data_IF_711723125753
#
_entry.id   IF_711723125753
#
_cell.length_a   1.000
_cell.length_b   1.000
_cell.length_c   1.000
_cell.angle_alpha   90.00
_cell.angle_beta   90.00
_cell.angle_gamma   90.00
#
_symmetry.space_group_name_H-M   'P 1'
#
loop_
_entity.id
_entity.type
_entity.pdbx_description
1 polymer ?
#
# COMPACT_ATOMS: atom_id res chain seq x y z
N UNK A 1 -1.94 -7.37 10.75
CA UNK A 1 -2.60 -6.89 11.61
C UNK A 1 -4.12 -7.67 11.44
N UNK A 2 -4.57 -7.84 10.29
CA UNK A 2 -6.38 -8.17 10.21
C UNK A 2 -6.58 -9.46 10.76
N UNK A 3 -5.37 -10.47 10.55
CA UNK A 3 -5.50 -11.85 11.20
C UNK A 3 -5.82 -12.15 13.11
N UNK A 4 -4.94 -11.06 13.79
CA UNK A 4 -4.82 -10.85 14.80
C UNK A 4 -6.08 -10.41 15.53
N UNK A 5 -6.99 -9.90 14.55
CA UNK A 5 -8.14 -9.53 14.89
C UNK A 5 -9.64 -10.41 14.69
N UNK A 6 -8.84 -11.60 14.45
CA UNK A 6 -10.14 -12.67 14.18
C UNK A 6 -11.15 -12.44 12.88
N UNK A 7 -12.30 -12.42 13.76
CA UNK A 7 -13.40 -11.99 12.76
C UNK A 7 -13.80 -10.41 12.86
N UNK A 8 -13.30 -10.31 14.19
CA UNK A 8 -13.60 -8.44 14.33
C UNK A 8 -13.78 -7.41 13.20
N UNK A 9 -13.13 -7.28 11.83
CA UNK A 9 -13.03 -6.38 10.85
C UNK A 9 -14.01 -7.31 10.68
N UNK A 10 -15.32 -5.98 9.74
CA UNK A 10 -16.24 -6.92 8.90
C UNK A 10 -15.56 -7.20 7.56
N UNK A 11 -14.69 -5.87 6.84
CA UNK A 11 -14.19 -5.89 5.67
C UNK A 11 -12.29 -5.31 5.80
N UNK A 12 -11.58 -5.60 5.32
CA UNK A 12 -10.73 -5.26 4.70
C UNK A 12 -10.40 -4.29 3.59
N UNK A 13 -9.75 -3.13 3.39
CA UNK A 13 -9.63 -1.94 2.04
C UNK A 13 -8.04 -2.27 2.32
N UNK A 14 -7.20 -2.57 1.15
CA UNK A 14 -6.33 -2.51 0.83
C UNK A 14 -6.31 -1.30 -0.25
N UNK A 15 -4.81 -0.55 -0.26
CA UNK A 15 -4.48 0.46 -1.21
C UNK A 15 -3.48 0.33 -2.21
N UNK A 16 -3.29 0.59 -2.93
CA UNK A 16 -1.77 0.78 -3.55
C UNK A 16 -0.56 -0.52 -2.99
N UNK A 17 -1.19 -1.69 -2.59
CA UNK A 17 -0.68 -2.45 -1.77
C UNK A 17 -0.89 -4.34 -2.67
N UNK A 18 0.77 -4.61 -2.71
CA UNK A 18 0.77 -5.60 -3.13
C UNK A 18 0.21 -6.69 -2.31
N UNK A 19 0.01 -8.18 -2.34
CA UNK A 19 -0.04 -9.32 -1.25
C UNK A 19 1.02 -9.38 -0.02
N UNK A 20 0.10 -9.25 0.98
CA UNK A 20 1.39 -9.69 2.35
C UNK A 20 2.38 -10.97 2.25
N UNK A 21 2.18 -11.58 1.23
CA UNK A 21 3.12 -12.74 0.69
C UNK A 21 4.18 -12.34 0.25
N UNK A 22 4.38 -11.08 -0.86
CA UNK A 22 5.08 -10.81 -1.97
C UNK A 22 5.71 -9.79 -1.23
N UNK A 23 5.65 -9.21 0.10
CA UNK A 23 6.52 -8.39 1.63
C UNK A 23 7.71 -8.62 2.19
N UNK A 24 8.63 -8.34 1.86
CA UNK A 24 9.15 -6.95 1.30
C UNK A 24 9.30 -7.44 -0.21
N UNK A 25 8.89 -6.55 -1.37
CA UNK A 25 9.52 -6.19 -2.19
C UNK A 25 10.64 -5.89 -2.71
N UNK A 26 11.12 -6.66 -3.51
CA UNK A 26 12.85 -6.05 -3.74
C UNK A 26 13.18 -4.87 -3.81
N UNK A 27 11.97 -3.45 -4.15
CA UNK A 27 12.25 -2.12 -4.26
C UNK A 27 12.82 -1.39 -2.58
N UNK A 28 11.42 -2.22 -2.42
CA UNK A 28 11.10 -2.16 -0.71
C UNK A 28 12.95 -1.95 -0.29
N UNK A 29 13.58 -3.20 -0.66
CA UNK A 29 14.12 -3.45 0.20
C UNK A 29 15.59 -2.74 -0.19
N UNK A 30 15.90 -2.29 -1.45
CA UNK A 30 16.50 -1.40 -2.16
C UNK A 30 16.44 0.04 -1.40
N UNK A 31 15.51 0.44 -1.17
CA UNK A 31 14.76 1.70 -0.84
C UNK A 31 15.50 2.00 0.17
N UNK A 32 14.75 0.95 1.48
CA UNK A 32 15.51 0.89 2.59
C UNK A 32 17.46 1.63 2.53
N UNK A 33 18.21 0.54 1.86
CA UNK A 33 19.82 0.73 1.73
C UNK A 33 20.23 2.26 1.59
N UNK A 34 19.53 3.04 1.47
CA UNK A 34 19.39 4.55 0.64
C UNK A 34 19.55 5.26 1.70
N UNK A 35 20.14 6.27 1.24
CA UNK A 35 20.14 7.76 1.91
C UNK A 35 20.53 9.05 1.46
N UNK A 36 19.64 10.57 1.78
CA UNK A 36 20.18 11.59 0.87
C UNK A 36 19.73 12.00 -0.47
N UNK A 37 20.34 11.87 -1.63
CA UNK A 37 19.83 12.11 -2.71
C UNK A 37 19.53 11.11 -3.25
N UNK A 38 19.97 9.78 -2.78
CA UNK A 38 19.20 8.41 -3.57
C UNK A 38 18.38 7.74 -3.08
N UNK A 39 18.06 8.28 -1.52
CA UNK A 39 16.47 8.46 -0.98
C UNK A 39 15.47 8.83 -1.66
N UNK A 40 15.69 10.74 -1.95
CA UNK A 40 14.84 11.19 -2.70
C UNK A 40 14.75 11.01 -3.90
N UNK A 41 15.46 10.43 -4.75
CA UNK A 41 15.43 9.62 -6.06
C UNK A 41 14.11 8.39 -6.52
N UNK A 42 14.80 8.00 -5.03
CA UNK A 42 13.71 6.57 -5.06
C UNK A 42 12.38 7.18 -4.51
N UNK A 43 11.98 7.74 -3.87
CA UNK A 43 10.76 8.55 -3.44
C UNK A 43 9.94 8.99 -4.32
N UNK A 44 10.97 10.17 -5.33
CA UNK A 44 10.39 10.78 -6.17
C UNK A 44 9.20 9.98 -7.29
N UNK A 45 10.11 8.21 -7.33
CA UNK A 45 9.20 7.46 -7.99
C UNK A 45 7.77 6.62 -7.54
N UNK A 46 7.84 7.12 -6.34
CA UNK A 46 6.56 6.58 -5.67
C UNK A 46 5.59 7.52 -5.77
N UNK A 47 5.73 8.86 -5.80
CA UNK A 47 4.63 10.06 -6.17
C UNK A 47 4.61 10.59 -4.75
N UNK A 48 4.48 10.29 -3.40
CA UNK A 48 4.26 10.61 -2.43
C UNK A 48 4.61 12.05 -1.86
N UNK A 49 5.80 12.31 -1.86
CA UNK A 49 6.49 13.33 -1.31
C UNK A 49 6.28 14.85 -2.86
N UNK A 50 6.06 15.81 -1.97
CA UNK A 50 5.33 16.89 -2.40
C UNK A 50 6.82 17.74 -2.94
N UNK A 51 6.56 18.13 -4.32
CA UNK A 51 7.84 18.85 -5.34
C UNK A 51 8.88 19.97 -4.38
N UNK A 52 7.77 20.26 -3.74
CA UNK A 52 8.45 21.27 -2.67
C UNK A 52 8.99 20.47 -1.27
N UNK A 53 8.56 19.11 -1.39
CA UNK A 53 9.76 18.60 -0.11
C UNK A 53 11.31 18.10 -1.33
N UNK A 54 11.13 17.74 -2.31
CA UNK A 54 11.35 17.16 -3.21
C UNK A 54 12.86 18.66 -3.62
N UNK A 55 12.87 19.86 -3.40
CA UNK A 55 13.14 20.74 -4.25
C UNK A 55 14.34 21.39 -2.45
N UNK A 56 13.62 21.44 -1.22
CA UNK A 56 14.56 22.26 -0.04
C UNK A 56 14.82 20.69 0.74
N UNK A 57 16.30 21.21 0.87
CA UNK A 57 17.71 20.14 1.73
C UNK A 57 17.10 20.39 3.05
N UNK A 58 16.37 21.34 3.58
CA UNK A 58 16.26 21.95 4.78
C UNK A 58 14.99 20.54 5.15
N UNK A 59 14.06 20.68 4.58
CA UNK A 59 13.28 19.59 4.82
C UNK A 59 13.02 18.39 4.55
N UNK A 60 14.56 18.03 3.53
CA UNK A 60 14.94 16.62 3.19
C UNK A 60 15.71 16.11 4.54
N UNK A 61 15.86 16.99 5.18
CA UNK A 61 17.21 16.31 6.60
C UNK A 61 16.43 16.20 7.61
N UNK A 62 14.79 16.59 7.74
CA UNK A 62 13.75 16.79 8.86
C UNK A 62 12.94 15.17 8.50
N UNK A 63 13.04 15.14 7.03
CA UNK A 63 12.04 14.58 6.79
C UNK A 63 12.29 12.65 6.90
N UNK A 64 13.75 12.85 5.56
CA UNK A 64 14.04 11.50 5.13
C UNK A 64 14.64 10.46 6.23
N UNK A 65 14.95 10.75 7.40
CA UNK A 65 15.39 9.77 8.40
C UNK A 65 14.32 9.42 8.68
N UNK A 66 12.87 9.67 8.88
CA UNK A 66 11.74 8.97 9.54
C UNK A 66 11.35 8.23 8.45
N UNK A 67 11.10 8.00 7.28
CA UNK A 67 10.94 7.45 5.99
C UNK A 67 11.96 6.22 5.85
N UNK A 68 13.32 6.98 6.10
CA UNK A 68 14.20 5.83 6.04
C UNK A 68 13.87 4.81 6.64
N UNK A 69 13.86 5.06 8.35
CA UNK A 69 13.39 3.75 8.94
C UNK A 69 12.39 3.22 9.13
N UNK A 70 10.84 3.78 8.07
CA UNK A 70 9.87 3.20 8.22
C UNK A 70 10.27 2.38 6.89
N UNK A 71 11.01 2.19 5.72
CA UNK A 71 11.56 1.68 4.68
C UNK A 71 12.58 0.33 5.71
N UNK A 72 13.25 0.35 6.19
CA UNK A 72 14.33 -0.54 7.10
C UNK A 72 13.02 -1.12 8.18
N UNK A 73 11.82 -1.04 9.01
CA UNK A 73 11.03 -1.92 9.33
C UNK A 73 10.02 -2.58 8.30
N UNK A 74 10.17 -1.93 7.20
CA UNK A 74 9.11 -2.70 5.92
C UNK A 74 10.24 -3.73 5.50
N UNK A 75 11.65 -3.88 5.14
CA UNK A 75 12.48 -4.57 4.71
C UNK A 75 13.10 -5.76 5.70
N UNK A 76 12.84 -5.32 7.24
CA UNK A 76 12.53 -6.80 7.70
C UNK A 76 11.35 -7.26 8.13
N UNK A 77 10.16 -7.26 7.22
CA UNK A 77 8.65 -7.95 7.40
C UNK A 77 9.57 -9.07 6.95
N UNK A 78 8.83 -10.21 7.82
CA UNK A 78 9.41 -11.66 7.71
C UNK A 78 7.50 -12.30 7.21
N UNK A 79 6.92 -12.46 6.23
CA UNK A 79 5.51 -13.18 5.91
C UNK A 79 5.68 -14.30 6.89
N UNK A 80 4.28 -14.61 7.48
CA UNK A 80 4.20 -15.71 8.19
C UNK A 80 2.83 -16.49 7.90
N UNK A 81 2.87 -17.73 6.86
CA UNK A 81 1.38 -18.59 6.20
C UNK A 81 0.63 -18.04 7.71
N UNK A 82 -0.61 -18.46 7.26
CA UNK A 82 -1.97 -18.37 8.54
C UNK A 82 -2.81 -17.98 7.77
N UNK A 83 -4.59 -18.07 8.31
CA UNK A 83 -5.47 -18.60 8.13
C UNK A 83 -6.09 -17.37 7.21
N UNK A 84 -6.44 -17.84 5.96
CA UNK A 84 -7.04 -16.55 4.77
C UNK A 84 -8.34 -16.07 5.48
N UNK A 85 -8.26 -14.69 5.33
CA UNK A 85 -8.79 -13.55 5.88
C UNK A 85 -10.63 -14.11 5.80
N UNK A 86 -11.79 -14.38 6.64
CA UNK A 86 -12.85 -14.83 6.48
C UNK A 86 -13.73 -13.95 6.34
N UNK A 87 -13.45 -12.41 6.18
CA UNK A 87 -14.57 -11.37 5.39
C UNK A 87 -13.87 -10.61 4.08
N UNK A 88 -14.94 -9.54 3.90
CA UNK A 88 -14.38 -9.24 2.01
C UNK A 88 -13.40 -8.42 2.40
N UNK A 89 -12.46 -8.44 1.32
CA UNK A 89 -11.69 -7.79 0.78
C UNK A 89 -11.83 -7.03 -0.10
N UNK A 90 -11.07 -5.37 -0.09
CA UNK A 90 -11.00 -4.80 -1.77
C UNK A 90 -9.72 -4.20 -1.76
N UNK A 91 -9.48 -4.45 -3.59
CA UNK A 91 -7.65 -4.06 -3.36
C UNK A 91 -8.28 -2.48 -4.17
N UNK A 92 -8.11 -1.41 -3.69
CA UNK A 92 -7.74 -0.32 -4.52
C UNK A 92 -7.09 0.33 -4.85
N UNK A 93 -6.10 0.51 -6.91
CA UNK A 93 -5.17 0.48 -7.22
C UNK A 93 -4.93 1.69 -8.26
N UNK A 94 -3.80 2.19 -8.40
CA UNK A 94 -3.67 3.54 -9.71
C UNK A 94 -3.52 2.92 -11.08
N UNK A 95 -3.84 2.93 -12.29
CA UNK A 95 -3.77 2.41 -13.15
C UNK A 95 -2.23 2.35 -13.76
N UNK A 96 -1.80 3.42 -13.37
CA UNK A 96 0.01 4.01 -13.57
C UNK A 96 0.69 3.93 -12.23
N UNK A 97 0.28 2.95 -11.31
CA UNK A 97 1.13 2.67 -10.44
C UNK A 97 2.52 2.24 -10.70
N UNK A 98 3.75 2.70 -10.89
CA UNK A 98 4.84 1.64 -11.07
C UNK A 98 5.88 0.53 -10.08
N UNK A 99 4.30 0.48 -8.63
CA UNK A 99 4.84 -0.51 -7.79
C UNK A 99 3.86 -1.51 -7.18
N UNK A 100 2.73 -1.50 -8.01
CA UNK A 100 1.94 -2.72 -8.21
C UNK A 100 1.11 -3.08 -9.81
N UNK A 101 1.33 -4.09 -10.14
CA UNK A 101 1.00 -4.56 -11.09
C UNK A 101 -0.29 -5.13 -10.75
N UNK A 102 -1.50 -5.60 -11.76
CA UNK A 102 -2.20 -6.02 -11.73
C UNK A 102 -2.39 -7.92 -11.50
N UNK A 103 -0.63 -8.38 -11.71
CA UNK A 103 0.20 -9.68 -11.33
C UNK A 103 0.24 -9.88 -10.00
N UNK A 104 0.55 -8.50 -9.65
CA UNK A 104 1.06 -8.80 -7.93
C UNK A 104 -0.47 -8.76 -7.02
N UNK A 105 -1.55 -8.42 -7.61
CA UNK A 105 -2.86 -8.43 -6.96
C UNK A 105 -3.30 -10.25 -6.80
N UNK A 106 -2.85 -11.05 -7.68
CA UNK A 106 -3.33 -12.72 -8.09
C UNK A 106 -3.21 -13.13 -6.51
N UNK A 107 -2.04 -13.14 -5.89
CA UNK A 107 -1.43 -13.46 -4.81
C UNK A 107 -2.64 -12.99 -3.27
N UNK A 108 -3.25 -12.24 -3.82
CA UNK A 108 -4.40 -11.75 -2.79
C UNK A 108 -5.28 -12.87 -2.76
N UNK A 109 -5.21 -13.43 -3.02
CA UNK A 109 -6.19 -14.79 -3.68
C UNK A 109 -6.25 -15.32 -2.29
N UNK A 110 -5.10 -15.78 -2.10
CA UNK A 110 -4.20 -17.00 -1.48
C UNK A 110 -4.92 -16.64 -0.25
N UNK A 111 -4.43 -15.08 0.30
CA UNK A 111 -5.13 -14.43 1.27
C UNK A 111 -6.32 -14.46 2.18
N UNK A 112 -7.47 -15.12 1.03
CA UNK A 112 -8.80 -14.22 1.34
C UNK A 112 -9.35 -15.80 0.93
N UNK A 113 -10.64 -16.01 2.46
CA UNK A 113 -11.59 -16.87 1.61
C UNK A 113 -12.02 -16.79 0.60
N UNK A 114 -13.00 -15.20 0.45
CA UNK A 114 -13.63 -14.55 -0.50
C UNK A 114 -12.46 -14.33 -1.59
N UNK A 115 -12.77 -14.59 -3.24
CA UNK A 115 -12.34 -13.75 -3.98
C UNK A 115 -11.97 -11.97 -3.52
N UNK A 116 -11.08 -11.45 -3.32
CA UNK A 116 -11.02 -10.01 -3.43
C UNK A 116 -11.95 -8.86 -4.68
N UNK A 117 -12.23 -8.27 -3.96
CA UNK A 117 -12.82 -7.45 -5.01
C UNK A 117 -11.83 -6.05 -5.73
N UNK A 118 -11.16 -6.42 -6.97
CA UNK A 118 -10.43 -4.72 -7.47
C UNK A 118 -10.79 -3.74 -8.18
N UNK A 119 -10.88 -2.50 -7.59
CA UNK A 119 -10.71 -1.44 -8.37
C UNK A 119 -9.64 -0.44 -8.70
N UNK A 120 -9.84 0.12 -9.97
CA UNK A 120 -8.04 0.96 -10.33
C UNK A 120 -9.07 1.95 -10.29
N UNK A 121 -8.42 3.19 -10.55
CA UNK A 121 -8.56 4.39 -10.42
C UNK A 121 -7.36 5.13 -11.43
N UNK A 122 -7.79 6.19 -12.25
CA UNK A 122 -6.65 6.77 -12.86
C UNK A 122 -5.31 7.58 -11.61
N UNK A 123 -4.41 7.18 -12.27
CA UNK A 123 -3.41 7.81 -11.56
C UNK A 123 -2.05 6.80 -11.39
N UNK A 124 -1.22 7.41 -10.41
CA UNK A 124 0.12 6.64 -9.86
C UNK A 124 -0.34 5.57 -8.52
N UNK A 125 0.89 5.39 -7.70
CA UNK A 125 0.70 4.92 -6.21
C UNK A 125 0.12 5.62 -5.71
N UNK A 126 -0.15 7.04 -5.58
CA UNK A 126 -1.18 8.30 -4.88
C UNK A 126 -2.04 8.45 -5.44
N UNK A 127 -2.97 7.95 -6.73
CA UNK A 127 -4.23 8.55 -7.32
C UNK A 127 -5.39 8.79 -6.86
N UNK A 128 -5.13 8.33 -5.18
CA UNK A 128 -5.94 9.38 -4.62
C UNK A 128 -5.98 10.85 -3.93
N UNK A 129 -4.96 11.43 -4.42
CA UNK A 129 -4.66 12.97 -4.23
C UNK A 129 -5.48 13.58 -5.25
N UNK A 130 -5.31 13.27 -6.15
CA UNK A 130 -6.84 14.02 -7.40
C UNK A 130 -7.68 13.21 -7.40
N UNK A 131 -8.44 12.28 -7.32
CA UNK A 131 -9.30 11.08 -7.28
C UNK A 131 -9.49 10.76 -5.68
N UNK A 132 -9.79 11.70 -4.61
CA UNK A 132 -9.95 10.73 -3.53
C UNK A 132 -11.44 10.22 -3.40
N UNK A 133 -12.31 9.97 -4.38
CA UNK A 133 -13.63 9.48 -4.37
C UNK A 133 -13.67 7.79 -5.05
N UNK A 134 -12.39 7.44 -5.58
CA UNK A 134 -11.76 5.97 -5.58
C UNK A 134 -11.83 5.26 -4.42
N UNK A 135 -11.27 6.02 -3.17
CA UNK A 135 -11.28 5.02 -2.02
C UNK A 135 -12.54 5.61 -1.36
N UNK A 136 -13.22 6.22 -1.05
CA UNK A 136 -14.10 6.78 -0.56
C UNK A 136 -15.24 6.23 -1.24
N UNK A 137 -15.68 5.76 -1.86
CA UNK A 137 -16.67 5.25 -2.92
C UNK A 137 -16.23 3.66 -2.26
N UNK A 138 -15.54 2.88 -2.09
CA UNK A 138 -15.40 1.91 -1.96
C UNK A 138 -15.11 1.74 -0.31
N UNK A 139 -15.07 2.73 0.47
CA UNK A 139 -15.14 2.56 1.83
C UNK A 139 -16.80 2.97 2.00
N UNK A 140 -17.39 3.65 1.71
CA UNK A 140 -19.36 3.68 1.65
C UNK A 140 -19.93 2.51 1.42
N UNK A 141 -19.40 1.85 -0.07
CA UNK A 141 -20.16 0.23 -0.15
C UNK A 141 -19.79 -0.38 0.41
N UNK A 142 -18.81 -0.19 1.28
CA UNK A 142 -18.01 -2.09 1.79
C UNK A 142 -19.24 -1.30 3.57
N UNK A 143 -19.29 -0.46 3.53
CA UNK A 143 -19.76 0.50 5.56
C UNK A 143 -21.49 0.00 5.02
N UNK A 144 -22.15 -0.22 3.92
CA UNK A 144 -23.51 -0.24 3.28
C UNK A 144 -23.37 -1.87 3.54
N UNK A 145 -22.66 -1.97 3.23
CA UNK A 145 -22.63 -3.97 3.48
C UNK A 145 -22.92 -4.42 4.26
N UNK A 146 -22.25 -3.94 5.49
CA UNK A 146 -21.97 -3.99 6.81
C UNK A 146 -23.62 -4.61 7.55
N UNK A 147 -24.09 -6.32 7.71
CA UNK A 147 -25.35 -6.34 8.78
C UNK A 147 -25.34 -5.00 9.92
N UNK A 148 -26.31 -4.89 9.90
CA UNK A 148 -27.01 -3.55 11.09
C UNK A 148 -26.97 -4.29 12.29
#
# INVERSE_FOLDING_TARGET
MARRLGDRPAHLIASGCVAPSLHPTPRMVEVAGLDGQGLTDALAVYGGLRPEILADPELQEFILPDIRDDFKMVAEYRYRPAEALPFGVSLVNGTDDPLVRPDDLADWTRECVNEPETHWSEGGHFYFENHPEAVTEVIRRAAEALPV
#
